data_IF_892721366801
#
_entry.id   IF_892721366801
#
_cell.length_a   1.000
_cell.length_b   1.000
_cell.length_c   1.000
_cell.angle_alpha   90.00
_cell.angle_beta   90.00
_cell.angle_gamma   90.00
#
_symmetry.space_group_name_H-M   'P 1'
#
loop_
_entity.id
_entity.type
_entity.pdbx_description
1 polymer ?
#
# COMPACT_ATOMS: atom_id res chain seq x y z
N UNK A 1 -19.90 10.32 -9.48
CA UNK A 1 -20.14 9.04 -10.56
C UNK A 1 -19.78 9.50 -11.63
N UNK A 2 -18.75 9.40 -12.46
CA UNK A 2 -18.37 9.28 -13.46
C UNK A 2 -18.56 7.64 -14.14
N UNK A 3 -18.99 7.44 -15.51
CA UNK A 3 -19.02 6.04 -16.10
C UNK A 3 -17.99 5.69 -16.30
N UNK A 4 -16.45 6.11 -16.14
CA UNK A 4 -15.17 5.85 -15.80
C UNK A 4 -15.26 4.91 -14.63
N UNK A 5 -15.76 5.60 -13.44
CA UNK A 5 -15.58 4.90 -12.02
C UNK A 5 -16.32 3.47 -12.19
N UNK A 6 -17.46 3.55 -12.71
CA UNK A 6 -18.56 2.25 -12.92
C UNK A 6 -17.85 1.28 -13.59
N UNK A 7 -16.99 1.25 -14.86
CA UNK A 7 -16.45 0.33 -16.09
C UNK A 7 -14.52 -0.03 -15.37
N UNK A 8 -13.99 1.46 -14.69
CA UNK A 8 -12.56 0.86 -14.58
C UNK A 8 -12.58 0.38 -13.09
N UNK A 9 -12.76 0.82 -11.90
CA UNK A 9 -12.72 0.62 -10.75
C UNK A 9 -13.15 -0.95 -10.57
N UNK A 10 -14.16 -1.86 -11.38
CA UNK A 10 -14.36 -3.15 -10.75
C UNK A 10 -13.40 -3.64 -11.70
N UNK A 11 -13.42 -3.51 -12.83
CA UNK A 11 -12.07 -4.31 -13.64
C UNK A 11 -10.32 -3.91 -13.07
N UNK A 12 -10.35 -3.09 -12.85
CA UNK A 12 -8.78 -3.26 -11.95
C UNK A 12 -8.64 -3.64 -10.90
N UNK A 13 -10.05 -4.03 -10.14
CA UNK A 13 -10.00 -4.67 -8.97
C UNK A 13 -10.17 -6.53 -9.61
N UNK A 14 -11.13 -6.76 -10.73
CA UNK A 14 -10.28 -8.06 -11.46
C UNK A 14 -9.12 -8.29 -11.67
N UNK A 15 -8.72 -7.34 -12.47
CA UNK A 15 -7.03 -7.28 -12.38
C UNK A 15 -6.10 -7.87 -11.58
N UNK A 16 -6.55 -6.76 -10.16
CA UNK A 16 -5.20 -7.25 -9.63
C UNK A 16 -6.06 -8.31 -8.60
N UNK A 17 -7.14 -8.80 -8.64
CA UNK A 17 -7.17 -9.73 -8.35
C UNK A 17 -6.52 -11.41 -8.77
N UNK A 18 -6.75 -11.20 -9.81
CA UNK A 18 -6.18 -12.27 -11.27
C UNK A 18 -4.67 -12.30 -11.24
N UNK A 19 -3.96 -10.96 -11.30
CA UNK A 19 -2.52 -11.15 -11.53
C UNK A 19 -1.61 -10.54 -9.95
N UNK A 20 -2.23 -10.49 -8.67
CA UNK A 20 -1.67 -9.83 -7.40
C UNK A 20 -1.53 -11.28 -6.63
N UNK A 21 -0.91 -11.08 -5.55
CA UNK A 21 -0.72 -11.94 -4.70
C UNK A 21 -1.47 -11.52 -3.92
N UNK A 22 -1.54 -12.04 -2.47
CA UNK A 22 -2.20 -11.94 -0.93
C UNK A 22 -1.22 -11.25 -0.42
N UNK A 23 -0.63 -10.10 0.49
CA UNK A 23 -0.24 -8.90 1.03
C UNK A 23 -0.79 -8.85 2.01
N UNK A 24 -0.01 -8.19 3.31
CA UNK A 24 -0.53 -7.61 4.56
C UNK A 24 -0.35 -5.98 4.28
N UNK A 25 -1.36 -5.26 4.71
CA UNK A 25 -0.88 -3.76 4.53
C UNK A 25 -1.29 -3.74 6.21
N UNK A 26 -0.18 -3.23 7.05
CA UNK A 26 0.16 -3.07 8.68
C UNK A 26 0.22 -1.24 8.63
N UNK A 27 -0.84 -1.10 9.60
CA UNK A 27 -0.89 0.33 10.27
C UNK A 27 -0.58 0.28 11.18
N UNK A 28 0.62 1.03 12.30
CA UNK A 28 0.49 1.48 13.20
C UNK A 28 -0.42 2.53 13.80
N UNK A 29 -1.17 2.11 14.48
CA UNK A 29 -1.70 3.30 15.07
C UNK A 29 -1.23 4.17 15.82
N UNK A 30 -1.70 5.09 16.41
CA UNK A 30 -1.55 6.50 17.13
C UNK A 30 -1.01 5.69 18.40
N UNK A 31 0.69 6.10 18.81
CA UNK A 31 0.86 5.23 20.53
C UNK A 31 0.36 6.22 21.01
N UNK A 32 -0.18 5.65 21.95
CA UNK A 32 -0.23 5.97 23.32
C UNK A 32 0.55 5.59 24.39
N UNK A 33 0.88 7.29 24.81
CA UNK A 33 2.07 7.11 25.90
C UNK A 33 1.24 6.80 27.68
N UNK A 34 1.92 6.04 28.05
CA UNK A 34 1.59 5.63 29.77
C UNK A 34 2.71 5.96 30.47
N UNK A 35 2.14 7.54 31.16
CA UNK A 35 3.45 8.28 31.62
C UNK A 35 3.56 7.32 33.49
N UNK A 36 3.28 6.36 33.86
CA UNK A 36 3.27 5.92 34.82
C UNK A 36 4.10 4.31 34.66
N UNK A 37 4.51 3.72 33.64
CA UNK A 37 5.08 2.59 33.33
C UNK A 37 6.17 3.14 32.37
N UNK A 38 6.42 4.53 31.65
CA UNK A 38 6.82 5.11 30.46
C UNK A 38 6.92 4.33 29.32
N UNK A 39 6.06 3.25 28.65
CA UNK A 39 6.06 3.15 27.97
C UNK A 39 4.92 3.47 26.84
N UNK A 40 5.37 3.01 25.72
CA UNK A 40 4.80 3.72 24.61
C UNK A 40 4.33 2.51 23.47
N UNK A 41 2.93 2.35 23.66
CA UNK A 41 2.35 1.18 23.06
C UNK A 41 1.12 1.78 22.04
N UNK A 42 1.84 1.19 20.59
CA UNK A 42 0.72 1.54 19.39
C UNK A 42 -0.02 0.25 19.10
N UNK A 43 -1.23 0.11 19.06
CA UNK A 43 -1.89 -1.40 18.13
C UNK A 43 -1.39 -0.78 17.26
N UNK A 44 -1.08 -2.10 16.17
CA UNK A 44 -0.94 -2.45 14.96
C UNK A 44 -2.54 -3.22 14.16
N UNK A 45 -2.85 -2.70 13.46
CA UNK A 45 -4.13 -3.10 12.38
C UNK A 45 -3.41 -3.53 10.98
N UNK A 46 -3.86 -4.98 10.96
CA UNK A 46 -3.70 -5.72 9.90
C UNK A 46 -4.58 -5.46 9.36
N UNK A 47 -4.40 -5.18 7.98
CA UNK A 47 -5.25 -5.07 6.63
C UNK A 47 -5.22 -6.61 5.62
N UNK A 48 -5.77 -7.61 5.43
CA UNK A 48 -5.38 -8.32 4.52
C UNK A 48 -5.69 -7.67 2.94
N UNK A 49 -4.94 -7.78 1.86
CA UNK A 49 -4.68 -6.96 0.68
C UNK A 49 -4.38 -7.67 -0.57
N UNK A 50 -4.85 -7.36 -1.57
CA UNK A 50 -4.24 -8.10 -2.86
C UNK A 50 -3.21 -7.30 -3.63
N UNK A 51 -2.16 -7.43 -4.21
CA UNK A 51 -1.66 -6.61 -5.11
C UNK A 51 -0.58 -6.94 -5.76
N UNK A 52 -0.23 -6.44 -6.99
CA UNK A 52 0.69 -6.66 -8.20
C UNK A 52 1.99 -6.18 -7.46
N UNK A 53 3.16 -6.88 -7.62
CA UNK A 53 4.61 -6.49 -7.19
C UNK A 53 5.29 -6.50 -8.56
N UNK A 54 6.03 -5.41 -8.20
CA UNK A 54 6.98 -4.98 -9.58
C UNK A 54 8.02 -4.75 -9.02
N UNK A 55 9.26 -5.48 -9.20
CA UNK A 55 10.58 -4.91 -8.66
C UNK A 55 10.95 -3.69 -9.56
N UNK A 56 11.90 -2.68 -8.79
CA UNK A 56 12.07 -1.64 -9.45
C UNK A 56 13.91 -1.98 -10.40
N UNK A 57 13.97 -2.00 -11.07
CA UNK A 57 15.39 -2.26 -11.47
C UNK A 57 16.58 -0.91 -11.80
N UNK A 58 16.02 -0.30 -11.87
CA UNK A 58 17.22 1.55 -12.21
C UNK A 58 16.78 2.24 -11.05
N UNK A 59 17.84 2.22 -9.82
CA UNK A 59 18.15 3.26 -9.45
C UNK A 59 18.23 4.68 -9.88
N UNK A 60 17.19 5.27 -9.58
CA UNK A 60 17.17 6.75 -9.93
C UNK A 60 18.62 7.77 -9.09
N UNK A 61 19.26 8.37 -10.11
CA UNK A 61 20.59 8.98 -9.70
C UNK A 61 20.80 9.71 -8.73
N UNK A 62 19.27 9.95 -8.61
CA UNK A 62 18.56 11.05 -7.20
C UNK A 62 18.53 10.58 -5.67
N UNK A 63 18.99 9.10 -5.85
CA UNK A 63 18.71 8.44 -4.83
C UNK A 63 17.51 8.37 -4.09
N UNK A 64 16.15 8.74 -4.80
CA UNK A 64 15.16 8.45 -4.39
C UNK A 64 14.19 6.76 -3.94
N UNK A 65 15.08 6.45 -5.53
CA UNK A 65 14.99 5.13 -5.66
C UNK A 65 16.20 4.41 -5.77
N UNK A 66 16.15 3.36 -4.84
CA UNK A 66 16.92 2.22 -4.58
C UNK A 66 16.99 0.89 -5.32
N UNK A 67 18.41 0.03 -5.96
CA UNK A 67 17.99 -0.72 -6.12
C UNK A 67 17.39 -2.07 -5.37
N UNK A 68 16.35 -3.04 -5.20
CA UNK A 68 15.86 -3.66 -3.86
C UNK A 68 13.95 -2.81 -3.69
N UNK A 69 14.24 -1.88 -3.58
CA UNK A 69 12.64 -1.41 -3.59
C UNK A 69 12.21 -1.98 -4.80
N UNK A 70 10.75 -1.61 -4.66
CA UNK A 70 9.57 -2.91 -4.51
C UNK A 70 8.58 -1.62 -5.08
N UNK A 71 7.67 -1.72 -6.50
CA UNK A 71 6.19 -1.09 -6.77
C UNK A 71 5.51 -1.99 -6.47
N UNK A 72 3.90 -1.61 -5.68
CA UNK A 72 3.04 -2.39 -5.23
C UNK A 72 2.06 -1.69 -5.73
N UNK A 73 1.10 -2.60 -6.59
CA UNK A 73 -0.05 -1.94 -7.42
C UNK A 73 -1.28 -2.50 -6.66
N UNK A 74 -2.21 -1.89 -5.98
CA UNK A 74 -3.22 -2.45 -5.38
C UNK A 74 -4.75 -1.68 -5.93
N UNK A 75 -5.68 -2.51 -6.04
CA UNK A 75 -6.76 -2.03 -6.33
C UNK A 75 -7.73 -1.42 -5.47
N UNK A 76 -8.33 -0.14 -5.68
CA UNK A 76 -9.01 1.08 -4.59
C UNK A 76 -10.17 0.63 -4.03
N UNK A 77 -11.22 -0.33 -4.73
CA UNK A 77 -12.37 -0.11 -4.24
C UNK A 77 -12.48 -1.49 -3.28
N UNK A 78 -11.72 -2.71 -3.01
CA UNK A 78 -11.61 -3.85 -2.20
C UNK A 78 -10.90 -3.37 -1.20
N UNK A 79 -10.38 -2.02 -0.89
CA UNK A 79 -9.30 -1.87 0.54
C UNK A 79 -10.54 -1.18 1.40
N UNK A 80 -10.23 -1.64 2.51
CA UNK A 80 -10.84 -1.31 3.70
C UNK A 80 -10.15 0.38 4.34
N UNK A 81 -8.83 0.67 4.15
CA UNK A 81 -7.97 1.33 4.15
C UNK A 81 -7.04 2.08 3.10
N UNK A 82 -7.45 3.32 3.18
CA UNK A 82 -6.15 3.60 2.40
C UNK A 82 -4.48 3.55 2.49
N UNK A 83 -4.12 2.96 1.83
CA UNK A 83 -2.37 2.85 2.25
C UNK A 83 -1.51 4.36 2.34
N UNK A 84 -1.49 4.41 3.79
CA UNK A 84 -0.85 6.00 3.30
C UNK A 84 0.85 5.72 3.45
N UNK A 85 1.92 7.34 4.09
CA UNK A 85 3.16 6.80 3.92
C UNK A 85 3.56 6.94 5.46
N UNK A 86 4.10 5.64 5.53
CA UNK A 86 4.13 4.88 6.64
C UNK A 86 4.12 3.88 7.99
N UNK A 87 3.09 3.47 6.77
CA UNK A 87 2.61 2.02 6.90
C UNK A 87 3.35 0.71 6.72
N UNK A 88 3.55 0.18 6.72
CA UNK A 88 4.04 -1.22 6.52
C UNK A 88 3.20 -2.61 5.85
N UNK A 89 3.88 -2.80 4.36
CA UNK A 89 3.36 -3.96 3.82
C UNK A 89 4.27 -5.51 3.83
N UNK A 90 3.69 -6.26 4.64
CA UNK A 90 3.93 -7.64 4.28
C UNK A 90 3.78 -8.31 3.55
N UNK A 91 5.18 -8.91 2.82
CA UNK A 91 4.99 -9.68 1.46
C UNK A 91 5.67 -11.38 2.24
N UNK A 92 5.04 -12.15 2.44
CA UNK A 92 5.18 -13.20 3.21
C UNK A 92 5.90 -12.66 4.60
N UNK A 93 6.97 -13.33 4.85
CA UNK A 93 7.81 -13.20 6.13
C UNK A 93 8.67 -11.61 5.96
N UNK A 94 8.70 -10.87 4.68
CA UNK A 94 9.28 -9.48 4.77
C UNK A 94 8.75 -8.45 5.09
N UNK A 95 9.42 -7.50 5.91
CA UNK A 95 8.17 -6.16 6.43
C UNK A 95 8.76 -5.16 5.05
N UNK A 96 8.05 -4.35 4.29
CA UNK A 96 8.75 -3.50 3.80
C UNK A 96 8.18 -2.31 3.87
N UNK A 97 8.67 -0.99 4.19
CA UNK A 97 8.09 0.52 4.53
C UNK A 97 7.33 1.35 3.26
N UNK A 98 6.34 1.30 3.64
CA UNK A 98 5.83 2.36 2.52
C UNK A 98 6.23 3.76 2.44
N UNK A 99 7.27 3.97 1.24
CA UNK A 99 7.53 5.72 1.80
C UNK A 99 7.02 6.20 0.34
N UNK A 100 6.13 6.35 -0.51
CA UNK A 100 5.04 6.79 -1.08
C UNK A 100 3.87 6.45 -1.87
N UNK A 101 2.81 7.04 -1.88
CA UNK A 101 1.75 6.92 -2.55
C UNK A 101 1.31 7.19 -3.61
N UNK A 102 1.19 6.75 -4.76
CA UNK A 102 0.83 7.48 -5.78
C UNK A 102 -1.01 7.16 -6.43
N UNK A 103 -1.88 7.78 -6.40
CA UNK A 103 -3.10 7.21 -6.58
C UNK A 103 -3.43 7.97 -8.06
N UNK A 104 -3.77 6.66 -8.82
CA UNK A 104 -4.90 7.04 -9.82
C UNK A 104 -6.09 7.01 -10.18
N UNK A 105 -7.00 8.26 -10.50
CA UNK A 105 -8.24 8.19 -10.18
C UNK A 105 -9.07 7.98 -11.12
N UNK A 106 -10.18 6.79 -11.00
CA UNK A 106 -11.27 7.01 -12.25
C UNK A 106 -12.19 7.98 -11.73
N UNK A 107 -12.46 9.04 -12.15
CA UNK A 107 -13.58 10.40 -12.36
C UNK A 107 -13.15 10.90 -10.95
N UNK A 108 -13.98 10.55 -9.72
CA UNK A 108 -14.03 11.52 -8.83
C UNK A 108 -13.24 10.56 -7.68
N UNK A 109 -13.23 8.97 -7.92
CA UNK A 109 -12.44 8.16 -7.13
C UNK A 109 -11.32 7.20 -7.33
N UNK A 110 -10.40 7.12 -6.03
CA UNK A 110 -8.87 6.08 -6.73
C UNK A 110 -9.97 5.04 -7.04
N UNK A 111 -9.20 4.39 -8.20
CA UNK A 111 -8.79 2.77 -8.68
C UNK A 111 -7.94 2.25 -8.18
N UNK A 112 -6.79 2.79 -8.27
CA UNK A 112 -5.48 2.37 -8.23
C UNK A 112 -4.73 2.64 -7.11
N UNK A 113 -3.91 2.30 -6.43
CA UNK A 113 -2.57 3.00 -5.04
C UNK A 113 -1.45 2.29 -5.50
N UNK A 114 -0.52 3.29 -6.25
CA UNK A 114 1.24 2.52 -6.15
C UNK A 114 1.49 3.19 -5.25
N UNK A 115 2.47 1.51 -4.37
CA UNK A 115 2.76 1.99 -3.50
C UNK A 115 4.22 2.01 -3.74
N UNK A 116 5.02 2.89 -3.31
CA UNK A 116 6.89 2.31 -3.51
C UNK A 116 7.51 2.18 -2.00
N UNK A 117 7.90 0.67 -1.83
CA UNK A 117 7.93 0.21 -0.41
C UNK A 117 9.62 -0.18 -0.51
N UNK A 118 10.24 0.05 0.29
CA UNK A 118 11.42 -0.46 0.91
C UNK A 118 12.00 -1.60 2.06
N UNK A 119 12.57 -2.07 1.98
CA UNK A 119 12.75 -3.09 3.18
C UNK A 119 13.75 -2.02 3.80
#
# INVERSE_FOLDING_TARGET
>A
MSRLDETFRPLATRLVARAGTALTLRRIGTPTYDPSTGSVSGATVDHPVTGVIEDVETAHPDGLVRRGDRMITLAAEPLSAEPVPGDAVLIGDAVHRVLSVSTTWAGDRPALFRLHVRR
#
